data_IF_711299723573
#
_entry.id   IF_711299723573
#
_cell.length_a   1.000
_cell.length_b   1.000
_cell.length_c   1.000
_cell.angle_alpha   90.00
_cell.angle_beta   90.00
_cell.angle_gamma   90.00
#
_symmetry.space_group_name_H-M   'P 1'
#
loop_
_entity.id
_entity.type
_entity.pdbx_description
1 polymer ?
#
# COMPACT_ATOMS: atom_id res chain seq x y z
N UNK A 1 -18.73 4.72 1.34
CA UNK A 1 -19.52 3.18 1.46
C UNK A 1 -19.15 2.51 -0.61
N UNK A 2 -18.54 2.81 -0.91
CA UNK A 2 -17.91 3.20 -2.29
C UNK A 2 -16.43 2.14 -2.01
N UNK A 3 -16.24 2.23 -0.99
CA UNK A 3 -14.95 1.09 -0.02
C UNK A 3 -15.22 -0.38 -0.71
N UNK A 4 -16.30 -0.71 0.33
CA UNK A 4 -17.33 -1.62 0.05
C UNK A 4 -17.41 -2.43 -1.70
N UNK A 5 -17.05 -1.92 -2.36
CA UNK A 5 -16.91 -2.28 -3.98
C UNK A 5 -15.18 -3.39 -3.90
N UNK A 6 -14.09 -2.83 -3.31
CA UNK A 6 -12.79 -3.62 -2.82
C UNK A 6 -12.93 -5.03 -2.83
N UNK A 7 -13.99 -4.57 -1.81
CA UNK A 7 -13.71 -6.34 -1.20
C UNK A 7 -14.30 -7.48 -2.46
N UNK A 8 -15.42 -7.43 -3.07
CA UNK A 8 -15.71 -8.03 -4.26
C UNK A 8 -15.06 -8.02 -5.50
N UNK A 9 -14.22 -6.83 -6.05
CA UNK A 9 -13.20 -6.76 -6.54
C UNK A 9 -12.35 -7.31 -6.84
N UNK A 10 -11.80 -7.70 -5.33
CA UNK A 10 -10.45 -8.61 -5.17
C UNK A 10 -10.98 -9.68 -5.11
N UNK A 11 -12.11 -9.80 -4.10
CA UNK A 11 -12.52 -11.78 -4.65
C UNK A 11 -12.91 -12.26 -5.94
N UNK A 12 -13.24 -11.10 -6.92
CA UNK A 12 -13.57 -11.54 -8.49
C UNK A 12 -12.14 -11.69 -9.28
N UNK A 13 -11.04 -10.48 -9.02
CA UNK A 13 -9.86 -10.47 -9.64
C UNK A 13 -9.15 -11.49 -9.96
N UNK A 14 -8.95 -12.59 -8.61
CA UNK A 14 -8.38 -13.92 -9.02
C UNK A 14 -8.91 -14.73 -10.35
N UNK A 15 -10.43 -14.87 -10.52
CA UNK A 15 -10.85 -15.44 -11.99
C UNK A 15 -11.48 -14.75 -12.90
N UNK A 16 -10.66 -13.61 -13.13
CA UNK A 16 -10.63 -12.81 -14.32
C UNK A 16 -8.85 -13.48 -14.83
N UNK A 17 -9.74 -14.21 -15.93
CA UNK A 17 -8.32 -14.51 -16.60
C UNK A 17 -8.03 -13.63 -17.60
N UNK A 18 -8.47 -12.37 -18.32
CA UNK A 18 -8.60 -11.98 -19.25
C UNK A 18 -7.60 -10.37 -18.87
N UNK A 19 -6.27 -10.00 -19.29
CA UNK A 19 -5.70 -8.63 -18.58
C UNK A 19 -6.36 -7.50 -18.79
N UNK A 20 -7.31 -7.50 -20.05
CA UNK A 20 -7.88 -5.82 -20.23
C UNK A 20 -8.97 -5.59 -19.01
N UNK A 21 -9.91 -6.84 -18.44
CA UNK A 21 -10.79 -7.14 -17.88
C UNK A 21 -10.09 -6.73 -16.05
N UNK A 22 -8.76 -7.26 -16.17
CA UNK A 22 -8.03 -6.99 -14.99
C UNK A 22 -7.57 -5.46 -14.52
N UNK A 23 -7.05 -4.74 -15.89
CA UNK A 23 -6.67 -3.29 -15.69
C UNK A 23 -7.69 -2.80 -15.72
N UNK A 24 -9.12 -3.23 -16.10
CA UNK A 24 -10.44 -2.18 -16.26
C UNK A 24 -10.89 -2.17 -14.38
N UNK A 25 -10.68 -3.56 -13.66
CA UNK A 25 -10.94 -3.73 -12.69
C UNK A 25 -10.49 -2.59 -12.01
N UNK A 26 -8.59 -2.81 -12.12
CA UNK A 26 -7.73 -1.86 -11.25
C UNK A 26 -7.86 -0.62 -11.25
N UNK A 27 -8.17 -0.12 -12.55
CA UNK A 27 -8.90 1.14 -12.90
C UNK A 27 -9.94 1.70 -12.46
N UNK A 28 -11.35 0.52 -12.38
CA UNK A 28 -12.32 1.23 -11.33
C UNK A 28 -11.64 1.71 -10.13
N UNK A 29 -11.32 0.81 -9.22
CA UNK A 29 -10.86 0.97 -7.96
C UNK A 29 -10.10 2.44 -7.52
N UNK A 30 -8.72 2.42 -8.76
CA UNK A 30 -8.37 3.71 -8.66
C UNK A 30 -9.10 4.83 -8.38
N UNK A 31 -10.17 5.01 -9.70
CA UNK A 31 -11.67 5.66 -9.99
C UNK A 31 -12.08 6.42 -8.19
N UNK A 32 -12.41 4.78 -8.11
CA UNK A 32 -13.37 4.90 -7.14
C UNK A 32 -12.61 5.47 -5.35
N UNK A 33 -11.19 5.00 -5.49
CA UNK A 33 -10.80 5.70 -4.80
C UNK A 33 -10.72 7.80 -4.70
N UNK A 34 -10.71 8.03 -5.72
CA UNK A 34 -10.12 9.67 -6.00
C UNK A 34 -11.61 10.13 -5.83
N UNK A 35 -12.80 9.19 -6.21
CA UNK A 35 -13.99 9.75 -5.77
C UNK A 35 -14.50 9.64 -3.81
N UNK A 36 -14.10 8.56 -3.70
CA UNK A 36 -14.52 8.50 -2.05
C UNK A 36 -13.72 9.61 -1.51
N UNK A 37 -12.20 10.09 -1.75
CA UNK A 37 -11.30 10.42 -0.84
C UNK A 37 -11.55 12.26 -1.57
N UNK A 38 -12.42 12.62 -2.68
CA UNK A 38 -12.92 13.97 -3.10
C UNK A 38 -14.67 14.20 -2.24
N UNK A 39 -15.26 12.60 -1.87
CA UNK A 39 -16.75 12.94 -1.25
C UNK A 39 -16.79 12.75 0.40
N UNK A 40 -15.56 12.25 0.84
CA UNK A 40 -14.81 12.52 2.05
C UNK A 40 -14.17 13.91 2.36
N UNK A 41 -13.29 14.62 1.48
CA UNK A 41 -13.13 16.18 1.79
C UNK A 41 -14.10 17.10 1.85
N UNK A 42 -15.35 16.59 0.88
CA UNK A 42 -16.18 17.86 1.20
C UNK A 42 -17.49 17.42 2.06
N UNK A 43 -17.85 16.52 2.16
CA UNK A 43 -19.08 15.95 3.26
C UNK A 43 -18.38 15.22 4.51
N UNK A 44 -17.27 14.95 4.67
CA UNK A 44 -16.39 14.82 6.11
C UNK A 44 -16.53 12.68 6.12
N UNK A 45 -15.50 12.23 6.65
CA UNK A 45 -15.25 10.63 6.41
C UNK A 45 -15.86 10.16 7.66
N UNK A 46 -16.74 9.29 7.76
CA UNK A 46 -16.94 8.24 8.30
C UNK A 46 -15.85 7.82 9.64
N UNK A 47 -15.61 7.46 11.09
CA UNK A 47 -14.86 7.11 11.73
C UNK A 47 -14.88 5.53 11.13
N UNK A 48 -15.87 5.15 10.97
CA UNK A 48 -15.71 3.73 10.42
C UNK A 48 -15.20 3.76 8.79
N UNK A 49 -15.38 4.64 8.14
CA UNK A 49 -15.06 4.62 6.15
C UNK A 49 -13.40 5.10 6.42
N UNK A 50 -12.98 6.19 7.67
CA UNK A 50 -11.34 6.54 7.23
C UNK A 50 -10.21 5.36 7.98
N UNK A 51 -11.17 4.24 8.37
CA UNK A 51 -10.09 3.08 8.87
C UNK A 51 -10.20 1.81 8.08
N UNK A 52 -11.57 1.43 7.29
CA UNK A 52 -11.41 0.57 7.07
C UNK A 52 -11.56 0.40 5.07
N UNK A 53 -11.22 2.13 4.52
CA UNK A 53 -10.52 2.16 3.35
C UNK A 53 -9.09 2.23 2.94
N UNK A 54 -8.71 2.49 3.83
CA UNK A 54 -6.57 1.67 3.73
C UNK A 54 -6.48 0.27 4.05
N UNK A 55 -7.44 -0.18 4.79
CA UNK A 55 -7.43 -1.31 5.01
C UNK A 55 -8.34 -2.53 3.50
N UNK A 56 -9.25 -2.17 3.06
CA UNK A 56 -9.57 -2.38 1.73
C UNK A 56 -8.79 -2.20 0.31
N UNK A 57 -7.95 -1.31 0.58
CA UNK A 57 -7.10 -1.08 -0.51
C UNK A 57 -5.95 -2.42 -0.43
N UNK A 58 -5.25 -1.99 0.73
CA UNK A 58 -4.05 -2.72 1.12
C UNK A 58 -4.66 -4.50 0.91
N UNK A 59 -5.62 -5.17 1.53
CA UNK A 59 -6.35 -6.50 0.95
C UNK A 59 -6.66 -6.36 -0.52
N UNK A 60 -7.06 -5.17 -1.44
CA UNK A 60 -7.17 -5.04 -2.99
C UNK A 60 -5.82 -5.30 -3.38
N UNK A 61 -5.04 -4.81 -3.10
CA UNK A 61 -3.52 -4.74 -3.65
C UNK A 61 -3.35 -6.37 -3.37
N UNK A 62 -2.68 -6.62 -2.39
CA UNK A 62 -2.05 -7.83 -2.00
C UNK A 62 -2.83 -9.26 -3.02
N UNK A 63 -4.27 -8.89 -2.73
CA UNK A 63 -4.82 -10.32 -4.04
C UNK A 63 -4.53 -9.92 -4.86
N UNK A 64 -4.07 -8.66 -5.94
CA UNK A 64 -3.85 -8.51 -7.37
C UNK A 64 -2.59 -8.85 -7.78
N UNK A 65 -1.62 -8.70 -6.81
CA UNK A 65 0.04 -9.33 -6.71
C UNK A 65 -0.23 -10.95 -6.41
N UNK A 66 -0.58 -11.67 -5.42
CA UNK A 66 -0.70 -12.38 -5.41
C UNK A 66 -1.01 -13.34 -6.49
N UNK A 67 -2.12 -12.67 -7.64
CA UNK A 67 -2.63 -13.32 -8.76
C UNK A 67 -2.16 -13.07 -9.61
N UNK A 68 -1.09 -11.87 -9.80
CA UNK A 68 -0.18 -12.05 -10.86
C UNK A 68 0.98 -12.96 -10.61
N UNK A 69 1.64 -13.06 -9.53
CA UNK A 69 2.42 -13.90 -8.88
C UNK A 69 2.45 -15.28 -9.23
N UNK A 70 0.98 -16.14 -9.12
CA UNK A 70 0.50 -16.51 -9.31
C UNK A 70 0.73 -17.52 -10.77
N UNK A 71 0.14 -16.19 -11.52
CA UNK A 71 0.37 -16.56 -13.17
C UNK A 71 2.12 -16.85 -13.81
N UNK A 72 3.14 -16.43 -12.97
CA UNK A 72 4.38 -16.76 -13.16
C UNK A 72 4.72 -14.98 -13.48
N UNK A 73 3.99 -14.03 -13.78
CA UNK A 73 4.76 -12.53 -14.45
C UNK A 73 5.73 -12.13 -12.98
N UNK A 74 5.56 -12.62 -11.72
CA UNK A 74 6.13 -12.15 -10.67
C UNK A 74 6.95 -13.42 -9.95
N UNK A 75 8.04 -13.03 -9.41
CA UNK A 75 8.86 -14.06 -8.85
C UNK A 75 8.12 -13.97 -7.20
N UNK A 76 8.16 -15.28 -6.28
CA UNK A 76 7.53 -15.22 -5.06
C UNK A 76 8.65 -13.54 -4.23
N UNK A 77 10.04 -13.59 -4.47
CA UNK A 77 10.71 -13.05 -4.07
C UNK A 77 10.57 -11.53 -3.88
N UNK A 78 9.93 -11.53 -5.48
CA UNK A 78 9.80 -9.90 -6.42
C UNK A 78 8.01 -9.49 -5.68
N UNK A 79 7.16 -9.69 -5.57
CA UNK A 79 6.34 -10.25 -4.60
C UNK A 79 6.40 -9.56 -3.09
N UNK A 80 7.28 -10.64 -2.63
CA UNK A 80 7.65 -9.82 -0.95
C UNK A 80 8.34 -8.54 -0.83
N UNK A 81 8.74 -8.50 -1.78
CA UNK A 81 9.62 -7.04 -1.93
C UNK A 81 8.76 -5.75 -2.22
N UNK A 82 7.60 -6.11 -2.59
CA UNK A 82 6.75 -5.14 -3.35
C UNK A 82 5.49 -5.15 -2.10
N UNK A 83 5.73 -6.00 -1.19
CA UNK A 83 4.62 -6.13 -0.02
C UNK A 83 5.46 -5.91 1.34
N UNK A 84 6.82 -5.94 1.62
CA UNK A 84 7.62 -6.02 2.37
C UNK A 84 6.57 -4.75 3.55
N UNK A 85 6.92 -3.87 2.78
CA UNK A 85 6.42 -2.30 2.94
C UNK A 85 4.91 -2.29 3.58
N UNK A 86 4.24 -3.02 3.23
CA UNK A 86 2.83 -2.96 3.70
C UNK A 86 2.55 -4.19 4.87
N UNK A 87 3.42 -4.71 4.99
CA UNK A 87 4.13 -5.67 5.96
C UNK A 87 4.27 -4.93 7.28
N UNK A 88 5.60 -4.22 6.96
CA UNK A 88 6.46 -3.12 7.84
C UNK A 88 5.48 -2.31 8.30
N UNK A 89 4.34 -1.73 7.34
CA UNK A 89 3.18 -0.89 7.77
C UNK A 89 2.36 -1.52 8.99
N UNK A 90 1.51 -2.25 8.87
CA UNK A 90 0.77 -3.29 9.73
C UNK A 90 1.33 -4.16 10.85
N UNK A 91 2.78 -4.27 11.16
CA UNK A 91 3.82 -4.61 11.93
C UNK A 91 3.81 -3.32 13.02
N UNK A 92 4.19 -2.36 12.12
CA UNK A 92 4.30 -1.13 13.19
C UNK A 92 3.38 -0.46 13.31
N UNK A 93 1.75 -0.16 12.58
CA UNK A 93 0.59 -0.18 13.51
C UNK A 93 0.13 -0.95 14.68
N UNK A 94 0.07 -2.49 14.85
CA UNK A 94 0.37 -3.52 15.46
C UNK A 94 1.10 -3.48 16.63
N UNK A 95 2.53 -2.88 16.64
CA UNK A 95 3.11 -2.88 17.54
C UNK A 95 2.94 -1.17 18.63
N UNK A 96 2.64 -0.32 17.58
CA UNK A 96 1.83 0.75 18.67
C UNK A 96 0.44 0.49 19.27
N UNK A 97 -0.13 -0.33 19.20
CA UNK A 97 -1.49 -0.78 19.36
C UNK A 97 -0.76 -2.01 20.74
N UNK A 98 0.10 -2.54 20.79
CA UNK A 98 0.57 -3.17 21.81
C UNK A 98 1.05 -2.69 23.22
N UNK A 99 1.81 -2.02 22.52
CA UNK A 99 2.89 -1.16 23.29
C UNK A 99 1.80 -0.02 23.67
N UNK A 100 1.14 0.70 23.30
CA UNK A 100 0.29 1.33 23.93
C UNK A 100 1.24 2.83 24.00
N UNK A 101 2.23 3.30 23.27
CA UNK A 101 3.18 4.03 23.08
C UNK A 101 3.19 4.08 21.34
N UNK A 102 2.94 5.41 21.32
CA UNK A 102 2.53 6.41 19.94
C UNK A 102 4.10 5.49 19.05
N UNK A 103 4.54 4.68 18.86
CA UNK A 103 5.63 4.85 17.30
C UNK A 103 5.20 5.21 16.71
N UNK A 104 5.74 6.72 16.48
CA UNK A 104 5.28 7.60 15.32
C UNK A 104 5.86 6.89 14.15
N UNK A 105 4.73 6.71 13.38
CA UNK A 105 5.33 6.07 11.70
C UNK A 105 4.18 7.05 11.44
N UNK A 106 4.79 8.61 10.98
CA UNK A 106 4.24 9.28 9.93
C UNK A 106 4.92 8.84 8.77
N UNK A 107 3.64 8.12 8.35
CA UNK A 107 3.88 7.17 7.48
C UNK A 107 2.82 8.13 5.80
N UNK A 108 3.01 9.14 5.75
CA UNK A 108 2.02 10.01 4.83
C UNK A 108 3.34 10.43 3.10
N UNK A 109 4.13 10.53 3.45
CA UNK A 109 5.21 10.95 2.01
C UNK A 109 5.63 9.97 1.60
N UNK A 110 6.53 9.44 1.83
CA UNK A 110 7.16 8.39 1.47
C UNK A 110 5.93 6.81 1.14
N UNK A 111 5.12 7.18 2.04
CA UNK A 111 4.22 5.91 1.84
C UNK A 111 3.18 6.21 0.67
N UNK A 112 3.04 7.16 -0.10
CA UNK A 112 2.57 7.84 -1.41
C UNK A 112 3.13 7.11 -2.55
N UNK A 113 4.33 7.73 -2.46
CA UNK A 113 5.26 6.65 -3.27
C UNK A 113 5.45 5.66 -3.68
N UNK A 114 5.01 4.51 -3.13
CA UNK A 114 5.14 3.18 -2.76
C UNK A 114 4.26 2.71 -3.33
N UNK A 115 3.01 3.66 -2.89
CA UNK A 115 1.76 2.97 -4.02
C UNK A 115 1.65 3.55 -4.61
N UNK A 116 1.89 4.74 -5.44
CA UNK A 116 1.92 4.85 -6.50
C UNK A 116 2.96 4.01 -7.81
N UNK A 117 4.06 3.64 -7.00
CA UNK A 117 5.11 2.27 -7.69
C UNK A 117 4.63 1.27 -7.74
N UNK A 118 3.61 0.85 -6.52
CA UNK A 118 2.88 -0.27 -6.43
C UNK A 118 2.37 -0.66 -7.56
N UNK A 119 1.25 0.29 -7.98
CA UNK A 119 0.02 0.68 -8.56
C UNK A 119 0.55 0.66 -9.78
N UNK A 120 1.75 1.59 -10.30
CA UNK A 120 2.53 1.09 -11.84
C UNK A 120 2.81 -0.42 -12.06
N UNK A 121 3.67 -1.03 -10.74
CA UNK A 121 4.13 -2.37 -11.22
C UNK A 121 2.51 -3.26 -11.27
N UNK A 122 1.57 -2.77 -10.94
CA UNK A 122 0.59 -3.83 -10.71
C UNK A 122 -0.12 -4.06 -12.18
N UNK A 123 0.04 -1.92 -12.58
CA UNK A 123 -0.77 -2.42 -14.18
C UNK A 123 0.48 -2.87 -15.38
N UNK A 124 1.34 -2.41 -14.72
CA UNK A 124 2.69 -3.03 -15.82
C UNK A 124 2.46 -4.64 -16.14
N UNK A 125 2.78 -5.55 -15.03
CA UNK A 125 2.62 -6.67 -14.52
C UNK A 125 1.43 -7.24 -15.30
N UNK A 126 0.19 -6.30 -15.66
CA UNK A 126 -1.39 -7.41 -15.83
C UNK A 126 -1.02 -6.71 -17.59
N UNK A 127 -0.10 -5.48 -17.80
CA UNK A 127 -0.35 -5.44 -19.63
C UNK A 127 0.78 -6.27 -19.75
N UNK A 128 1.75 -7.28 -19.04
CA UNK A 128 2.65 -8.22 -19.61
C UNK A 128 4.13 -7.49 -20.02
N UNK A 129 4.36 -6.31 -19.86
CA UNK A 129 4.91 -5.27 -19.85
C UNK A 129 6.65 -5.79 -20.04
N UNK A 130 7.38 -6.79 -20.58
CA UNK A 130 8.83 -6.68 -20.75
C UNK A 130 9.68 -6.17 -19.12
N UNK A 131 9.36 -4.76 -18.64
CA UNK A 131 9.85 -4.14 -17.92
C UNK A 131 9.32 -4.20 -16.40
N UNK A 132 8.33 -5.08 -16.22
CA UNK A 132 7.34 -5.15 -14.99
C UNK A 132 8.60 -5.82 -14.03
N UNK A 133 9.61 -6.37 -13.80
CA UNK A 133 10.40 -7.04 -12.76
C UNK A 133 11.65 -5.49 -12.62
N UNK A 134 11.83 -4.88 -13.73
CA UNK A 134 12.44 -3.50 -13.62
C UNK A 134 11.67 -2.27 -12.54
N UNK A 135 10.46 -2.59 -13.05
CA UNK A 135 9.55 -1.67 -11.81
C UNK A 135 9.41 -2.29 -10.68
N UNK A 136 9.03 -3.77 -10.57
CA UNK A 136 8.87 -4.28 -9.11
C UNK A 136 10.73 -4.20 -8.18
N UNK A 137 11.28 -4.71 -8.80
CA UNK A 137 12.67 -3.99 -7.94
C UNK A 137 13.07 -2.60 -7.28
N UNK A 138 12.72 -1.85 -8.82
CA UNK A 138 12.27 -0.06 -8.19
C UNK A 138 11.63 -0.16 -7.26
N UNK A 139 9.95 -0.41 -6.79
CA UNK A 139 9.51 -0.39 -5.96
C UNK A 139 9.97 -1.06 -4.84
N UNK A 140 10.63 -2.06 -4.58
CA UNK A 140 10.86 -2.56 -3.30
C UNK A 140 12.23 -1.88 -3.12
N UNK A 141 13.16 -0.93 -4.23
CA UNK A 141 13.89 -0.15 -3.52
C UNK A 141 13.48 1.20 -3.07
N UNK A 142 12.45 1.39 -3.67
CA UNK A 142 11.50 3.11 -2.85
C UNK A 142 10.92 2.42 -1.74
N UNK A 143 10.47 1.33 -1.73
CA UNK A 143 10.26 0.80 -0.47
C UNK A 143 11.23 0.70 1.23
N UNK A 144 11.50 0.06 0.82
CA UNK A 144 12.84 -0.07 1.38
C UNK A 144 13.80 1.28 2.11
N UNK A 145 13.84 2.04 0.55
CA UNK A 145 14.40 3.51 1.06
C UNK A 145 13.12 4.66 1.94
N UNK A 146 12.29 4.42 1.53
CA UNK A 146 11.07 4.92 2.59
C UNK A 146 11.13 4.43 3.67
N UNK A 147 11.43 3.34 4.07
CA UNK A 147 11.30 2.53 5.16
C UNK A 147 12.77 3.31 5.98
N UNK A 148 14.07 3.54 5.24
CA UNK A 148 15.23 3.53 6.23
C UNK A 148 14.97 5.08 6.24
N UNK A 149 14.87 6.24 5.27
CA UNK A 149 14.28 7.63 5.40
C UNK A 149 13.31 8.01 7.11
N UNK A 150 12.44 6.65 7.06
CA UNK A 150 11.86 6.68 8.09
C UNK A 150 12.39 6.40 9.66
N UNK A 151 13.04 5.51 9.62
CA UNK A 151 13.24 4.80 10.56
C UNK A 151 14.50 6.06 11.58
N UNK A 152 15.67 6.82 10.41
CA UNK A 152 16.18 7.66 10.91
C UNK A 152 15.39 9.09 11.26
N UNK A 153 14.56 9.75 10.68
CA UNK A 153 13.73 10.87 11.10
C UNK A 153 12.76 10.35 12.41
N UNK A 154 12.84 9.28 12.38
CA UNK A 154 11.52 8.42 14.00
C UNK A 154 12.95 8.79 15.47
N UNK A 155 14.29 8.41 14.49
CA UNK A 155 15.70 8.32 16.03
C UNK A 155 16.10 9.40 16.22
N UNK A 156 16.01 10.27 14.96
CA UNK A 156 16.18 11.96 15.21
C UNK A 156 15.41 12.36 16.24
N UNK A 157 14.34 12.31 15.99
CA UNK A 157 12.98 12.80 16.99
C UNK A 157 12.80 12.45 18.21
N UNK A 158 13.17 10.88 18.57
CA UNK A 158 13.64 10.17 20.00
C UNK A 158 14.69 11.00 20.42
N UNK A 159 15.82 11.40 19.58
CA UNK A 159 16.94 12.09 20.38
C UNK A 159 16.65 13.45 21.16
N UNK A 160 16.17 13.90 20.39
CA UNK A 160 15.49 15.35 20.27
C UNK A 160 15.09 15.42 21.61
N UNK A 161 13.62 14.46 21.96
CA UNK A 161 12.81 14.62 22.90
C UNK A 161 13.64 13.79 24.28
N UNK A 162 14.93 13.27 23.76
CA UNK A 162 15.68 13.22 25.09
C UNK A 162 16.04 14.15 25.57
N UNK A 163 16.68 14.81 24.33
CA UNK A 163 18.01 16.53 25.11
C UNK A 163 17.04 17.32 25.81
N UNK A 164 15.78 17.64 25.30
CA UNK A 164 14.99 18.22 25.93
C UNK A 164 13.82 17.69 27.27
N UNK A 165 14.80 16.82 27.45
CA UNK A 165 13.89 16.06 29.18
C UNK A 165 15.31 15.76 30.01
N UNK A 166 16.52 16.20 29.58
CA UNK A 166 17.77 16.55 30.42
C UNK A 166 17.85 17.78 31.21
N UNK A 167 17.29 17.66 32.42
CA UNK A 167 18.12 18.98 33.10
C UNK A 167 19.16 19.65 33.36
#
# INVERSE_FOLDING_TARGET
>A
MLTALRLPLAAVFPFVAKPAWQLAIVAAAAVSDVADGILARRFGSSRAGAVLDPVADKLFMAVAFITIARRGLLVWYELVGVLLRDILAVLGFLATWVLRRPVALPARAGGKAVTIAQLLTLVAAIADWTYTRHLAWATAAIAVYAIWDYGRTAARKSAQAGAEASP
#
